data_IF_005191626378
#
_entry.id   IF_005191626378
#
_cell.length_a   1.000
_cell.length_b   1.000
_cell.length_c   1.000
_cell.angle_alpha   90.00
_cell.angle_beta   90.00
_cell.angle_gamma   90.00
#
_symmetry.space_group_name_H-M   'P 1'
#
loop_
_entity.id
_entity.type
_entity.pdbx_description
1 polymer ?
#
# COMPACT_ATOMS: atom_id res chain seq x y z
N UNK A 1 -66.86 -44.85 19.48
CA UNK A 1 -65.89 -44.04 18.62
C UNK A 1 -64.72 -43.81 19.36
N UNK A 2 -63.45 -43.71 19.43
CA UNK A 2 -62.43 -43.20 19.37
C UNK A 2 -61.71 -42.51 18.51
N UNK A 3 -60.82 -40.80 18.86
CA UNK A 3 -61.11 -40.84 17.64
C UNK A 3 -59.08 -40.76 17.97
N UNK A 4 -58.39 -41.24 17.54
CA UNK A 4 -57.04 -41.48 17.57
C UNK A 4 -56.68 -40.03 16.95
N UNK A 5 -55.93 -39.67 17.55
CA UNK A 5 -54.68 -38.02 16.97
C UNK A 5 -53.21 -38.57 16.91
N UNK A 6 -53.16 -38.82 15.66
CA UNK A 6 -51.33 -38.89 14.86
C UNK A 6 -51.00 -37.52 15.07
N UNK A 7 -49.83 -37.56 16.21
CA UNK A 7 -48.78 -36.51 16.34
C UNK A 7 -47.70 -37.24 14.74
N UNK A 8 -47.51 -36.03 14.06
CA UNK A 8 -46.60 -36.24 13.12
C UNK A 8 -45.46 -34.69 13.64
N UNK A 9 -44.41 -35.48 14.41
CA UNK A 9 -43.21 -35.09 14.76
C UNK A 9 -42.55 -34.47 13.50
N UNK A 10 -42.23 -33.62 12.53
CA UNK A 10 -41.06 -32.54 11.27
C UNK A 10 -40.03 -32.71 11.67
N UNK A 11 -39.24 -33.91 11.16
CA UNK A 11 -38.14 -33.34 12.33
C UNK A 11 -37.21 -32.51 11.28
N UNK A 12 -37.21 -31.42 11.91
CA UNK A 12 -35.60 -30.11 10.81
C UNK A 12 -34.52 -30.51 10.74
N UNK A 13 -34.49 -31.38 9.66
CA UNK A 13 -32.52 -31.26 9.04
C UNK A 13 -31.90 -30.00 9.15
N UNK A 14 -31.18 -29.65 9.86
CA UNK A 14 -30.42 -28.52 9.33
C UNK A 14 -29.43 -29.24 8.62
N UNK A 15 -29.68 -28.65 7.33
CA UNK A 15 -28.23 -28.98 6.47
C UNK A 15 -27.68 -28.07 6.92
N UNK A 16 -26.07 -28.18 7.33
CA UNK A 16 -24.83 -27.37 7.85
C UNK A 16 -24.43 -27.36 6.25
N UNK A 17 -24.60 -26.27 5.49
CA UNK A 17 -24.42 -26.44 4.50
C UNK A 17 -22.81 -25.62 4.42
N UNK A 18 -21.86 -26.37 4.78
CA UNK A 18 -20.21 -25.69 4.41
C UNK A 18 -20.58 -25.10 3.36
N UNK A 19 -20.70 -23.89 3.14
CA UNK A 19 -19.76 -22.57 2.55
C UNK A 19 -18.90 -22.71 1.96
N UNK A 20 -19.02 -24.26 0.43
CA UNK A 20 -17.37 -24.19 0.43
C UNK A 20 -17.28 -23.03 -0.51
N UNK A 21 -16.23 -22.07 -0.59
CA UNK A 21 -16.04 -20.67 -0.92
C UNK A 21 -16.35 -20.63 -2.15
N UNK A 22 -16.63 -19.31 -2.76
CA UNK A 22 -17.32 -19.24 -3.69
C UNK A 22 -15.76 -19.45 -4.70
N UNK A 23 -15.53 -20.30 -6.05
CA UNK A 23 -14.53 -20.59 -6.18
C UNK A 23 -13.68 -19.36 -7.26
N UNK A 24 -14.81 -18.77 -6.92
CA UNK A 24 -14.02 -16.55 -7.72
C UNK A 24 -13.28 -16.14 -6.65
N UNK A 25 -13.29 -16.05 -5.38
CA UNK A 25 -12.58 -15.64 -4.32
C UNK A 25 -11.14 -17.18 -4.08
N UNK A 26 -10.79 -18.33 -4.73
CA UNK A 26 -9.78 -18.60 -4.66
C UNK A 26 -8.22 -17.97 -4.98
N UNK A 27 -8.61 -17.37 -5.55
CA UNK A 27 -7.34 -16.14 -6.72
C UNK A 27 -7.94 -14.79 -6.36
N UNK A 28 -6.92 -14.21 -5.09
CA UNK A 28 -6.98 -12.80 -4.68
C UNK A 28 -6.44 -12.01 -5.89
N UNK A 29 -7.26 -11.44 -6.66
CA UNK A 29 -6.28 -10.16 -7.98
C UNK A 29 -6.28 -8.84 -6.62
N UNK A 30 -4.73 -8.44 -7.10
CA UNK A 30 -3.80 -7.72 -6.37
C UNK A 30 -3.47 -6.60 -7.00
N UNK A 31 -3.09 -5.18 -6.67
CA UNK A 31 -2.13 -4.61 -7.69
C UNK A 31 -1.37 -3.73 -7.02
N UNK A 32 -0.21 -3.72 -7.58
CA UNK A 32 1.26 -3.42 -7.41
C UNK A 32 1.67 -2.08 -8.01
N UNK A 33 1.74 -1.24 -8.00
CA UNK A 33 2.21 0.27 -8.56
C UNK A 33 3.96 -0.03 -8.38
N UNK A 34 4.29 -0.94 -8.04
CA UNK A 34 6.50 -0.72 -8.14
C UNK A 34 7.16 -0.41 -7.19
N UNK A 35 6.25 -0.07 -6.21
CA UNK A 35 7.15 0.59 -4.92
C UNK A 35 7.41 -0.73 -3.92
N UNK A 36 8.43 -0.09 -3.10
CA UNK A 36 9.11 -1.20 -2.26
C UNK A 36 8.28 -1.51 -1.26
N UNK A 37 7.31 -0.58 -0.73
CA UNK A 37 6.33 -0.88 1.00
C UNK A 37 5.05 -1.27 0.42
N UNK A 38 4.57 -1.22 -0.69
CA UNK A 38 3.59 -2.14 -1.26
C UNK A 38 3.91 -3.52 -1.65
N UNK A 39 5.17 -3.71 -2.25
CA UNK A 39 5.78 -4.65 -2.35
C UNK A 39 6.08 -6.02 -1.19
N UNK A 40 6.32 -5.27 0.07
CA UNK A 40 6.21 -5.24 1.06
C UNK A 40 5.00 -6.43 1.69
N UNK A 41 4.29 -4.73 1.89
CA UNK A 41 2.94 -5.51 2.47
C UNK A 41 1.65 -6.67 1.33
N UNK A 42 2.24 -6.40 0.28
CA UNK A 42 1.50 -7.54 -0.61
C UNK A 42 2.48 -9.13 -0.16
N UNK A 43 3.61 -8.54 -0.23
CA UNK A 43 4.40 -10.11 0.15
C UNK A 43 4.15 -10.80 1.56
N UNK A 44 3.41 -9.87 2.47
CA UNK A 44 3.03 -9.82 3.79
C UNK A 44 1.81 -11.26 3.69
N UNK A 45 0.67 -10.38 2.53
CA UNK A 45 -0.86 -11.02 2.34
C UNK A 45 -0.76 -12.03 1.58
N UNK A 46 0.43 -11.73 0.33
CA UNK A 46 0.61 -13.63 -0.30
C UNK A 46 1.18 -14.85 0.83
N UNK A 47 1.78 -14.39 1.62
CA UNK A 47 2.56 -15.47 2.39
C UNK A 47 1.05 -16.03 3.18
N UNK A 48 0.12 -14.94 3.75
CA UNK A 48 -0.61 -16.07 4.59
C UNK A 48 -1.71 -16.49 3.73
N UNK A 49 -1.58 -15.63 2.13
CA UNK A 49 -3.20 -16.30 1.14
C UNK A 49 -2.71 -17.81 0.92
N UNK A 50 -1.20 -18.05 1.08
CA UNK A 50 -0.74 -19.12 0.36
C UNK A 50 -0.99 -20.06 1.77
N UNK A 51 -0.62 -20.11 2.89
CA UNK A 51 -0.52 -20.83 4.00
C UNK A 51 -1.83 -21.18 4.19
N UNK A 52 -3.27 -20.39 4.00
CA UNK A 52 -4.40 -20.49 4.03
C UNK A 52 -4.75 -21.62 2.93
N UNK A 53 -4.17 -21.35 1.91
CA UNK A 53 -4.81 -22.47 0.48
C UNK A 53 -5.15 -21.08 -0.84
N UNK A 54 -5.54 -20.28 -0.49
CA UNK A 54 -5.48 -19.54 -1.49
C UNK A 54 -4.25 -18.58 -2.61
N UNK A 55 -5.19 -18.51 -3.47
CA UNK A 55 -3.55 -17.97 -4.63
C UNK A 55 -3.02 -16.27 -4.39
N UNK A 56 -2.73 -16.23 -4.24
CA UNK A 56 -2.32 -14.28 -4.44
C UNK A 56 -2.13 -14.19 -5.61
N UNK A 57 -2.86 -13.19 -6.96
CA UNK A 57 -1.99 -12.58 -8.13
C UNK A 57 -1.89 -11.64 -8.41
N UNK A 58 -0.94 -11.08 -7.83
CA UNK A 58 -0.63 -9.41 -7.96
C UNK A 58 -0.05 -8.60 -9.45
N UNK A 59 -0.83 -8.11 -9.81
CA UNK A 59 -0.44 -7.59 -11.09
C UNK A 59 0.18 -5.83 -11.06
N UNK A 60 1.19 -5.64 -11.90
CA UNK A 60 2.07 -4.63 -11.80
C UNK A 60 1.36 -3.56 -12.65
N UNK A 61 0.75 -2.58 -11.60
CA UNK A 61 -0.56 -1.47 -12.30
C UNK A 61 -0.62 -0.39 -12.07
N UNK A 62 0.09 0.91 -12.41
CA UNK A 62 -0.23 2.28 -11.97
C UNK A 62 -1.57 2.74 -11.52
N UNK A 63 -1.47 3.22 -10.54
CA UNK A 63 -2.60 3.86 -9.91
C UNK A 63 -3.75 4.09 -10.47
N UNK A 64 -3.66 4.93 -11.52
CA UNK A 64 -5.45 5.02 -12.28
C UNK A 64 -5.74 4.15 -12.36
N UNK A 65 -4.99 2.73 -13.01
CA UNK A 65 -5.10 1.62 -13.69
C UNK A 65 -5.78 0.58 -12.24
N UNK A 66 -5.34 0.66 -10.88
CA UNK A 66 -5.61 0.35 -10.24
C UNK A 66 -7.41 0.45 -9.49
N UNK A 67 -7.46 1.88 -9.63
CA UNK A 67 -9.14 2.36 -9.29
C UNK A 67 -10.06 1.90 -10.28
N UNK A 68 -9.71 1.89 -11.31
CA UNK A 68 -10.25 1.68 -12.89
C UNK A 68 -10.50 -0.07 -12.50
N UNK A 69 -9.31 -1.06 -12.32
CA UNK A 69 -9.58 -2.50 -12.09
C UNK A 69 -10.60 -2.67 -11.01
N UNK A 70 -10.17 -1.66 -9.56
CA UNK A 70 -11.22 -2.12 -8.61
C UNK A 70 -13.04 -1.81 -8.68
N UNK A 71 -13.03 -0.69 -9.58
CA UNK A 71 -14.41 -0.39 -10.26
C UNK A 71 -15.31 -1.26 -10.91
N UNK A 72 -14.14 -1.64 -11.82
CA UNK A 72 -14.84 -2.72 -13.10
C UNK A 72 -14.76 -4.29 -12.36
N UNK A 73 -14.29 -4.30 -11.21
CA UNK A 73 -13.94 -5.53 -10.64
C UNK A 73 -12.66 -6.93 -11.28
N UNK A 74 -11.81 -6.18 -11.96
CA UNK A 74 -10.91 -6.82 -12.48
C UNK A 74 -9.88 -6.81 -11.70
N UNK A 75 -9.65 -6.14 -10.15
CA UNK A 75 -8.63 -5.85 -9.17
C UNK A 75 -9.52 -6.17 -7.89
N UNK A 76 -9.05 -7.08 -7.18
CA UNK A 76 -10.21 -7.30 -5.89
C UNK A 76 -9.60 -6.24 -4.69
N UNK A 77 -8.53 -6.36 -4.32
CA UNK A 77 -7.93 -5.84 -3.39
C UNK A 77 -6.46 -4.91 -3.69
N UNK A 78 -6.34 -3.50 -3.33
CA UNK A 78 -4.98 -2.83 -3.13
C UNK A 78 -5.14 -1.96 -1.68
N UNK A 79 -3.57 -2.63 -1.44
CA UNK A 79 -3.32 -2.63 0.07
C UNK A 79 -2.37 -1.18 0.16
N UNK A 80 -2.41 -0.04 -1.02
CA UNK A 80 -2.17 0.87 -0.79
C UNK A 80 -2.13 2.24 -1.47
N UNK A 81 -3.69 2.42 -0.62
CA UNK A 81 -4.21 3.69 -0.97
C UNK A 81 -3.73 4.46 0.04
N UNK A 82 -2.73 5.48 -0.27
CA UNK A 82 -2.23 6.34 0.45
C UNK A 82 -2.95 8.04 0.74
N UNK A 83 -3.24 8.10 1.96
CA UNK A 83 -4.08 9.31 2.00
C UNK A 83 -3.51 10.31 3.08
N UNK A 84 -3.34 11.28 2.43
CA UNK A 84 -4.56 12.20 1.81
C UNK A 84 -4.09 12.56 0.36
N UNK A 85 -2.82 11.89 0.34
CA UNK A 85 -1.92 11.87 -1.27
C UNK A 85 -2.92 11.30 -2.71
N UNK A 86 -4.02 10.69 -2.09
CA UNK A 86 -4.50 9.89 -3.01
C UNK A 86 -6.24 10.81 -3.07
N UNK A 87 -6.24 11.51 -2.57
CA UNK A 87 -8.07 12.38 -2.82
C UNK A 87 -8.35 12.17 -3.61
N UNK A 88 -7.61 12.76 -4.65
CA UNK A 88 -8.38 13.04 -6.00
C UNK A 88 -9.20 11.69 -6.17
N UNK A 89 -8.70 10.36 -6.59
CA UNK A 89 -9.09 9.23 -6.68
C UNK A 89 -9.95 8.83 -5.68
N UNK A 90 -9.68 9.20 -4.50
CA UNK A 90 -10.32 8.85 -3.49
C UNK A 90 -12.22 9.35 -3.64
N UNK A 91 -12.24 10.49 -3.94
CA UNK A 91 -13.33 11.44 -4.25
C UNK A 91 -14.19 10.92 -5.52
N UNK A 92 -13.14 10.24 -6.53
CA UNK A 92 -13.69 10.24 -7.90
C UNK A 92 -14.46 8.16 -7.68
N UNK A 93 -13.67 7.73 -7.01
CA UNK A 93 -13.86 6.12 -6.92
C UNK A 93 -14.61 5.73 -5.86
N UNK A 94 -14.00 6.09 -4.46
CA UNK A 94 -14.26 5.94 -3.06
C UNK A 94 -15.86 6.72 -2.41
N UNK A 95 -15.55 7.84 -2.81
CA UNK A 95 -16.78 8.33 -2.55
C UNK A 95 -18.20 8.30 -2.64
N UNK A 96 -18.27 7.84 -3.88
CA UNK A 96 -19.52 7.68 -4.14
C UNK A 96 -19.89 6.26 -4.94
N UNK A 97 -18.72 4.92 -3.59
CA UNK A 97 -19.18 3.81 -3.80
C UNK A 97 -18.88 3.07 -4.73
N UNK A 98 -17.81 3.41 -5.26
CA UNK A 98 -17.41 2.12 -6.65
C UNK A 98 -16.77 0.98 -6.03
N UNK A 99 -15.71 1.49 -4.95
CA UNK A 99 -14.49 1.07 -4.73
C UNK A 99 -14.87 1.54 -3.10
N UNK A 100 -14.64 0.50 -2.22
CA UNK A 100 -14.60 0.14 -0.99
C UNK A 100 -13.57 0.54 -0.19
N UNK A 101 -13.17 1.26 0.42
CA UNK A 101 -11.92 1.44 1.92
C UNK A 101 -12.66 0.63 3.18
N UNK A 102 -11.89 -0.74 3.24
CA UNK A 102 -12.05 -1.74 3.85
C UNK A 102 -11.51 -1.13 5.57
N UNK A 103 -10.13 -1.06 5.36
CA UNK A 103 -9.47 -1.09 7.00
C UNK A 103 -8.13 0.44 7.02
N UNK A 104 -8.12 0.74 7.87
CA UNK A 104 -6.58 1.52 7.80
C UNK A 104 -5.59 0.41 7.83
N UNK A 105 -4.88 0.39 7.04
CA UNK A 105 -3.90 -0.54 7.39
C UNK A 105 -2.00 0.11 7.59
N UNK A 106 -1.92 1.27 7.76
CA UNK A 106 -0.73 2.05 8.32
C UNK A 106 -1.06 3.21 9.09
N UNK A 107 -0.58 3.93 9.29
CA UNK A 107 -1.00 5.20 10.03
C UNK A 107 0.76 5.86 10.70
N UNK A 108 0.50 7.57 10.53
CA UNK A 108 1.86 8.24 10.62
C UNK A 108 2.61 8.20 9.69
N UNK A 109 2.04 8.53 8.22
CA UNK A 109 3.25 8.33 7.13
C UNK A 109 3.90 9.78 7.19
N UNK A 110 4.55 9.96 6.10
CA UNK A 110 4.88 11.39 5.76
C UNK A 110 5.48 11.49 4.22
N UNK A 111 5.23 11.78 3.48
CA UNK A 111 5.24 11.94 1.75
C UNK A 111 5.27 13.27 1.54
N UNK A 112 6.19 13.88 0.82
CA UNK A 112 6.52 15.28 0.37
C UNK A 112 7.81 15.26 -0.17
N UNK A 113 8.07 16.53 -0.70
CA UNK A 113 9.36 16.88 -1.25
C UNK A 113 10.59 16.61 -0.11
N UNK A 114 11.61 16.17 -0.62
CA UNK A 114 13.21 16.14 0.58
C UNK A 114 13.86 16.32 0.12
N UNK A 115 15.13 17.04 0.75
CA UNK A 115 16.49 17.24 0.02
C UNK A 115 17.30 16.88 0.62
N UNK A 116 18.68 16.58 0.87
CA UNK A 116 19.77 16.29 1.66
C UNK A 116 20.20 17.09 2.52
N UNK A 117 20.86 16.66 3.49
CA UNK A 117 21.45 17.54 4.54
C UNK A 117 22.28 18.80 4.00
N UNK A 118 23.10 18.65 3.39
CA UNK A 118 24.03 19.70 2.80
C UNK A 118 22.82 20.78 1.91
N UNK A 119 21.76 20.47 1.35
CA UNK A 119 20.96 21.30 0.29
C UNK A 119 20.34 21.95 1.83
N UNK A 120 19.39 20.94 2.78
CA UNK A 120 18.95 21.70 4.03
C UNK A 120 19.80 23.18 4.72
N UNK A 121 20.86 22.52 5.00
CA UNK A 121 21.63 23.60 5.57
C UNK A 121 22.36 24.67 4.70
N UNK A 122 22.11 24.56 3.57
CA UNK A 122 22.09 25.64 2.52
C UNK A 122 21.14 26.56 2.19
N UNK A 123 20.02 26.15 3.33
CA UNK A 123 18.58 27.17 3.47
C UNK A 123 17.48 26.78 2.70
N UNK A 124 17.35 25.57 2.27
CA UNK A 124 16.47 24.91 1.29
C UNK A 124 15.45 24.38 2.72
N UNK A 125 14.26 25.15 3.07
CA UNK A 125 13.84 24.21 4.20
C UNK A 125 12.32 24.42 4.03
N UNK A 126 11.74 24.89 2.76
CA UNK A 126 10.23 25.29 2.44
C UNK A 126 10.39 25.38 0.55
N UNK A 127 9.06 24.49 0.44
CA UNK A 127 8.85 24.68 -1.10
C UNK A 127 9.21 25.71 -1.62
N UNK A 128 8.89 26.74 -1.18
CA UNK A 128 8.75 28.14 -1.43
C UNK A 128 10.53 29.07 -1.55
N UNK A 129 11.64 27.96 -0.91
CA UNK A 129 13.20 28.15 -1.02
C UNK A 129 13.26 27.34 -2.17
N UNK A 130 12.86 26.39 -3.04
CA UNK A 130 13.03 26.17 -3.75
C UNK A 130 13.96 26.37 -5.36
N UNK A 131 13.08 27.86 -5.64
CA UNK A 131 13.14 28.76 -6.66
C UNK A 131 14.14 29.73 -6.48
N UNK A 132 14.60 29.81 -4.93
CA UNK A 132 15.63 30.25 -4.47
C UNK A 132 16.84 30.56 -5.06
N UNK A 133 17.27 28.54 -5.25
CA UNK A 133 18.60 28.12 -5.77
C UNK A 133 18.08 27.29 -6.79
N UNK A 134 17.27 27.44 -7.96
CA UNK A 134 16.67 26.95 -9.09
C UNK A 134 17.65 26.71 -9.86
N UNK A 135 18.97 27.43 -10.57
CA UNK A 135 20.44 27.34 -11.41
C UNK A 135 20.72 26.59 -10.36
N UNK A 136 20.88 25.76 -9.12
CA UNK A 136 21.23 24.50 -8.38
C UNK A 136 21.28 23.50 -8.85
N UNK A 137 19.71 23.44 -8.67
CA UNK A 137 18.62 21.81 -9.12
C UNK A 137 18.24 21.94 -10.38
N UNK A 138 19.32 22.77 -11.87
CA UNK A 138 18.39 22.70 -13.00
C UNK A 138 17.13 22.57 -13.13
N UNK A 139 16.57 23.46 -12.44
CA UNK A 139 14.83 23.00 -12.12
C UNK A 139 14.03 22.02 -12.51
N UNK A 140 14.78 21.01 -11.66
CA UNK A 140 13.93 19.78 -11.97
C UNK A 140 14.07 19.04 -10.59
N UNK A 141 12.65 18.59 -10.27
CA UNK A 141 12.45 18.08 -9.02
C UNK A 141 11.90 16.11 -9.37
N UNK A 142 12.32 15.44 -9.16
CA UNK A 142 12.59 13.87 -9.03
C UNK A 142 11.34 13.10 -8.43
N UNK A 143 10.12 12.59 -9.24
CA UNK A 143 9.23 12.34 -8.77
C UNK A 143 9.64 10.63 -9.50
N UNK A 144 8.82 9.52 -9.71
CA UNK A 144 8.59 8.32 -9.01
C UNK A 144 7.74 8.22 -10.80
N UNK A 145 6.77 7.04 -10.61
CA UNK A 145 6.61 6.53 -12.00
C UNK A 145 5.13 7.50 -12.15
N UNK A 146 4.93 7.52 -13.44
CA UNK A 146 3.76 8.47 -14.33
C UNK A 146 2.18 8.06 -13.74
N UNK A 147 1.64 8.87 -13.45
CA UNK A 147 0.84 8.37 -12.80
C UNK A 147 0.30 8.14 -11.08
N UNK A 148 1.62 8.39 -10.85
CA UNK A 148 1.88 8.28 -9.10
C UNK A 148 0.89 9.64 -8.56
N UNK A 149 0.50 9.35 -6.88
CA UNK A 149 -0.24 10.89 -6.69
C UNK A 149 1.00 11.95 -6.55
N UNK A 150 1.84 11.79 -6.15
CA UNK A 150 2.85 12.64 -6.04
C UNK A 150 3.36 13.40 -7.00
N UNK A 151 3.60 12.70 -8.31
CA UNK A 151 4.13 13.03 -9.48
C UNK A 151 2.83 14.11 -9.75
N UNK A 152 1.33 13.63 -9.75
CA UNK A 152 0.22 14.46 -10.37
C UNK A 152 0.10 15.64 -9.50
N UNK A 153 0.26 16.01 -7.99
CA UNK A 153 0.83 16.98 -7.28
C UNK A 153 1.46 17.83 -7.76
N UNK A 154 2.64 17.49 -7.74
CA UNK A 154 3.94 18.09 -8.67
C UNK A 154 4.11 18.70 -10.29
N UNK A 155 3.13 18.19 -10.89
CA UNK A 155 2.51 18.47 -12.04
C UNK A 155 1.50 19.93 -12.10
N UNK A 156 0.55 19.82 -10.91
CA UNK A 156 -0.72 20.39 -10.05
C UNK A 156 0.47 21.84 -9.59
N UNK A 157 1.45 21.62 -8.72
CA UNK A 157 2.47 23.06 -8.38
C UNK A 157 2.83 23.24 -9.34
N UNK A 158 3.42 22.81 -10.50
CA UNK A 158 4.03 23.34 -11.57
C UNK A 158 3.17 23.98 -12.40
N UNK A 159 1.99 23.72 -12.87
CA UNK A 159 0.96 23.85 -13.68
C UNK A 159 0.29 25.57 -13.09
N UNK A 160 0.27 25.21 -11.70
CA UNK A 160 -0.11 26.52 -11.14
C UNK A 160 0.56 27.53 -10.97
N UNK A 161 2.44 27.32 -10.74
CA UNK A 161 3.25 28.25 -10.72
C UNK A 161 3.06 28.79 -9.40
N UNK A 162 2.46 27.53 -8.70
CA UNK A 162 2.85 27.61 -7.27
C UNK A 162 4.34 27.31 -6.64
N UNK A 163 4.75 28.15 -5.92
CA UNK A 163 5.90 28.53 -4.83
C UNK A 163 6.83 28.90 -5.81
N UNK A 164 6.40 29.79 -6.90
CA UNK A 164 7.30 30.03 -8.14
C UNK A 164 8.00 28.98 -9.16
N UNK A 165 7.68 27.64 -9.17
CA UNK A 165 8.01 26.34 -9.62
C UNK A 165 7.30 26.10 -11.19
N UNK A 166 7.05 27.02 -11.88
CA UNK A 166 6.23 27.41 -13.18
C UNK A 166 7.14 26.83 -14.28
N UNK A 167 8.28 27.12 -13.77
CA UNK A 167 9.39 26.66 -14.83
C UNK A 167 10.41 25.59 -14.48
N UNK A 168 10.04 25.14 -13.53
CA UNK A 168 10.43 23.53 -13.20
C UNK A 168 10.35 22.32 -14.07
N UNK A 169 10.87 21.46 -14.27
CA UNK A 169 10.50 19.60 -15.12
C UNK A 169 10.35 19.09 -13.86
N UNK A 170 9.18 18.33 -13.59
CA UNK A 170 9.23 16.88 -13.02
C UNK A 170 9.90 15.79 -14.14
N UNK A 171 11.00 15.07 -13.49
CA UNK A 171 11.05 14.47 -13.87
C UNK A 171 10.69 13.04 -13.43
N UNK A 172 10.16 12.30 -14.40
CA UNK A 172 9.34 10.76 -14.16
C UNK A 172 10.21 9.84 -14.48
N UNK A 173 9.78 9.00 -13.46
CA UNK A 173 10.76 7.73 -13.96
C UNK A 173 10.03 6.19 -13.00
N UNK A 174 10.78 6.03 -12.05
CA UNK A 174 10.22 4.90 -11.02
C UNK A 174 11.03 5.04 -9.54
N UNK A 175 10.41 4.80 -8.28
CA UNK A 175 11.23 4.58 -7.14
C UNK A 175 12.60 4.23 -7.05
N UNK A 176 12.83 3.29 -7.98
CA UNK A 176 14.60 2.68 -8.30
C UNK A 176 15.01 3.91 -8.72
N UNK A 177 15.10 4.40 -9.92
CA UNK A 177 15.36 5.00 -10.55
C UNK A 177 15.51 6.75 -10.26
N UNK A 178 14.17 7.15 -9.31
CA UNK A 178 14.55 7.93 -9.11
C UNK A 178 15.91 8.06 -7.52
N UNK A 179 15.87 7.08 -6.68
CA UNK A 179 17.03 7.21 -5.74
C UNK A 179 18.42 6.82 -6.49
N UNK A 180 18.45 6.25 -7.71
CA UNK A 180 19.73 6.01 -8.14
C UNK A 180 20.23 7.45 -8.65
N UNK A 181 19.00 8.29 -9.01
CA UNK A 181 19.91 9.87 -9.48
C UNK A 181 19.89 10.75 -8.29
N UNK A 182 18.97 10.16 -6.94
CA UNK A 182 19.70 10.90 -6.11
C UNK A 182 21.00 10.57 -4.93
N UNK A 183 20.94 8.95 -4.94
CA UNK A 183 22.27 8.53 -5.37
C UNK A 183 23.40 9.10 -5.44
N UNK A 184 23.33 9.10 -6.76
CA UNK A 184 24.90 9.90 -7.51
C UNK A 184 24.76 11.42 -7.14
N UNK A 185 23.60 12.11 -6.85
CA UNK A 185 23.77 13.71 -6.92
C UNK A 185 24.17 13.68 -5.53
N UNK A 186 24.15 12.94 -4.29
CA UNK A 186 24.38 13.21 -3.02
C UNK A 186 26.32 12.78 -2.78
N UNK A 187 26.18 11.72 -3.76
CA UNK A 187 27.98 11.28 -4.00
C UNK A 187 28.68 12.28 -4.78
N UNK A 188 28.10 13.16 -5.40
CA UNK A 188 28.87 14.66 -5.96
C UNK A 188 28.21 15.92 -5.33
N UNK A 189 27.90 15.59 -4.17
CA UNK A 189 26.86 17.07 -3.56
C UNK A 189 26.45 17.98 -4.25
N UNK A 190 25.92 17.27 -5.48
CA UNK A 190 24.64 18.34 -6.01
C UNK A 190 23.25 18.59 -5.68
N UNK A 191 22.97 19.66 -6.12
CA UNK A 191 21.51 20.02 -5.18
C UNK A 191 20.51 18.96 -6.13
N UNK A 192 19.82 18.59 -5.52
CA UNK A 192 18.68 17.35 -5.46
C UNK A 192 17.38 17.42 -4.48
N UNK A 193 16.09 18.13 -5.44
CA UNK A 193 14.82 17.74 -4.44
C UNK A 193 14.00 16.69 -5.31
N UNK A 194 13.55 16.32 -4.22
CA UNK A 194 12.81 14.30 -4.62
C UNK A 194 11.77 14.14 -3.85
N UNK A 195 10.94 13.41 -4.67
CA UNK A 195 9.92 12.68 -3.37
C UNK A 195 10.99 11.90 -2.36
N UNK A 196 10.06 12.48 -0.81
CA UNK A 196 10.63 11.19 -0.13
C UNK A 196 9.14 10.78 0.62
N UNK A 197 9.33 9.58 1.01
CA UNK A 197 8.36 9.31 2.44
C UNK A 197 8.71 8.06 3.22
N UNK A 198 8.06 7.92 4.55
CA UNK A 198 8.21 6.90 5.35
C UNK A 198 6.83 6.39 5.41
N UNK A 199 7.06 4.78 5.73
CA UNK A 199 8.11 4.13 5.51
C UNK A 199 9.01 4.02 4.70
N UNK A 200 10.28 4.12 4.91
CA UNK A 200 11.24 3.35 3.59
C UNK A 200 12.64 3.59 4.16
N UNK A 201 13.52 2.61 3.80
CA UNK A 201 15.12 2.59 3.99
C UNK A 201 15.63 3.88 3.62
N UNK A 202 15.09 4.45 2.18
CA UNK A 202 15.73 6.03 2.08
C UNK A 202 15.95 7.21 3.67
N UNK A 203 15.66 7.04 4.72
CA UNK A 203 15.47 7.17 5.88
C UNK A 203 16.42 7.17 6.53
N UNK A 204 16.99 5.94 6.36
CA UNK A 204 18.20 5.45 7.33
C UNK A 204 19.46 5.69 6.57
N UNK A 205 18.98 5.39 4.98
CA UNK A 205 20.58 5.14 4.06
C UNK A 205 20.98 6.53 3.72
N UNK A 206 20.22 7.68 3.42
CA UNK A 206 19.98 9.22 2.85
C UNK A 206 19.98 10.01 4.44
N UNK A 207 21.04 10.73 4.48
CA UNK A 207 21.08 11.70 5.28
C UNK A 207 19.88 13.03 4.80
N UNK A 208 18.48 12.80 4.80
CA UNK A 208 17.81 13.72 3.95
C UNK A 208 16.78 14.58 5.40
N UNK A 209 16.08 16.12 5.25
CA UNK A 209 15.15 16.52 5.76
C UNK A 209 13.87 16.72 4.67
N UNK A 210 12.86 16.47 4.87
CA UNK A 210 11.71 16.67 4.37
C UNK A 210 11.13 18.24 4.07
N UNK A 211 10.92 19.14 3.25
CA UNK A 211 10.42 20.66 3.13
C UNK A 211 9.24 20.53 3.48
N UNK A 212 8.92 21.59 3.94
CA UNK A 212 7.76 22.33 4.20
C UNK A 212 6.78 23.51 3.20
N UNK A 213 5.91 23.70 3.86
CA UNK A 213 4.75 24.35 3.24
C UNK A 213 4.29 23.51 1.88
N UNK A 214 4.73 22.40 1.35
CA UNK A 214 3.90 21.84 0.61
C UNK A 214 2.35 21.27 1.38
N UNK A 215 2.20 21.26 2.64
CA UNK A 215 1.04 20.56 2.97
C UNK A 215 -0.58 20.47 2.19
N UNK A 216 -0.79 21.96 1.64
CA UNK A 216 -1.80 21.48 1.08
C UNK A 216 -1.90 20.56 -0.15
N UNK A 217 -0.72 20.21 -0.92
CA UNK A 217 -0.60 19.08 -1.88
C UNK A 217 -0.76 17.64 -1.38
N UNK A 218 -0.12 17.74 -0.38
CA UNK A 218 0.86 16.15 0.29
C UNK A 218 0.02 16.06 1.50
N UNK A 219 -0.28 16.88 2.22
CA UNK A 219 -1.05 16.71 3.66
C UNK A 219 0.42 16.36 4.65
N UNK A 220 0.28 16.87 5.92
CA UNK A 220 1.07 17.34 7.38
C UNK A 220 1.54 15.59 7.69
N UNK A 221 0.33 14.31 7.77
CA UNK A 221 0.63 13.40 8.01
C UNK A 221 0.03 12.68 7.12
N UNK A 222 0.01 11.26 6.81
CA UNK A 222 -0.72 10.31 6.42
C UNK A 222 -1.02 9.08 7.01
N UNK A 223 -2.09 8.46 5.81
CA UNK A 223 -2.44 6.92 6.59
C UNK A 223 -2.18 6.08 5.38
N UNK A 224 -2.24 5.03 5.26
CA UNK A 224 -2.27 4.15 4.08
C UNK A 224 -3.93 2.92 4.48
N UNK A 225 -4.18 2.72 3.44
CA UNK A 225 -5.94 2.08 3.84
C UNK A 225 -6.36 0.96 2.31
N UNK A 226 -6.85 -0.13 3.04
CA UNK A 226 -7.14 -1.06 2.29
C UNK A 226 -8.09 -0.96 1.28
N UNK A 227 -8.13 -0.80 -0.10
CA UNK A 227 -9.38 -0.65 -0.45
C UNK A 227 -9.69 -2.17 -1.35
N UNK A 228 -11.01 -2.46 -1.48
CA UNK A 228 -11.56 -3.57 -2.22
C UNK A 228 -12.56 -3.22 -3.43
N UNK A 229 -12.52 -3.94 -4.37
CA UNK A 229 -13.85 -3.55 -5.25
C UNK A 229 -14.99 -3.72 -4.89
N UNK A 230 -16.10 -2.93 -4.81
CA UNK A 230 -17.46 -2.67 -4.54
C UNK A 230 -18.35 -4.65 -4.13
N UNK A 231 -18.92 -4.99 -2.83
CA UNK A 231 -18.95 -6.35 -2.79
C UNK A 231 -17.98 -7.68 -2.67
N UNK A 232 -16.67 -7.28 -2.42
CA UNK A 232 -15.82 -7.92 -2.37
C UNK A 232 -15.84 -8.89 -1.04
N UNK A 233 -16.46 -7.76 0.46
CA UNK A 233 -16.61 -8.34 1.69
C UNK A 233 -17.58 -9.29 1.57
N UNK A 234 -18.33 -9.39 0.87
CA UNK A 234 -19.58 -10.25 0.96
C UNK A 234 -19.69 -11.65 0.19
N UNK A 235 -19.05 -11.24 -1.19
CA UNK A 235 -18.57 -12.62 -2.16
C UNK A 235 -17.31 -13.02 -1.22
N UNK A 236 -16.56 -12.85 -0.49
CA UNK A 236 -15.50 -13.63 -0.36
C UNK A 236 -15.19 -13.02 1.50
N UNK A 237 -15.63 -13.50 2.36
CA UNK A 237 -16.32 -12.93 3.62
C UNK A 237 -14.69 -13.30 4.39
N UNK A 238 -13.85 -14.97 4.42
CA UNK A 238 -13.20 -14.93 5.16
C UNK A 238 -11.75 -14.44 4.83
N UNK A 239 -11.56 -14.01 3.27
CA UNK A 239 -10.49 -13.06 2.75
C UNK A 239 -10.36 -11.74 3.52
N UNK A 240 -11.61 -11.38 3.06
CA UNK A 240 -12.05 -9.56 3.93
C UNK A 240 -11.63 -9.52 5.00
N UNK A 241 -11.94 -10.83 5.84
CA UNK A 241 -12.16 -10.63 7.20
C UNK A 241 -10.17 -10.59 7.45
N UNK A 242 -9.31 -11.06 6.65
CA UNK A 242 -7.97 -11.11 6.96
C UNK A 242 -7.56 -9.41 6.22
N UNK A 243 -7.88 -9.16 5.14
CA UNK A 243 -7.60 -7.80 5.18
C UNK A 243 -8.25 -6.63 5.63
N UNK A 244 -9.08 -7.20 6.77
CA UNK A 244 -9.76 -6.13 7.89
C UNK A 244 -8.85 -6.22 8.74
N UNK A 245 -8.02 -7.02 9.74
CA UNK A 245 -7.37 -7.55 10.43
C UNK A 245 -6.02 -7.41 9.70
N UNK A 246 -5.58 -7.09 8.46
CA UNK A 246 -3.83 -6.74 7.95
C UNK A 246 -3.85 -5.27 8.54
N UNK A 247 -3.16 -5.02 9.93
CA UNK A 247 -2.62 -4.01 9.91
C UNK A 247 -0.53 -3.73 10.28
N UNK A 248 -0.20 -3.44 9.46
CA UNK A 248 1.28 -3.53 9.40
C UNK A 248 1.51 -1.68 10.07
N UNK A 249 3.02 -1.82 10.66
CA UNK A 249 3.81 -0.46 11.32
C UNK A 249 4.71 -0.35 10.45
N UNK A 250 5.01 1.25 10.85
CA UNK A 250 6.57 1.49 9.96
C UNK A 250 7.64 0.70 9.88
N UNK A 251 7.84 0.18 11.37
CA UNK A 251 9.30 -0.49 11.46
C UNK A 251 9.03 -1.93 11.01
N UNK A 252 7.84 -2.52 10.99
CA UNK A 252 7.48 -4.02 10.31
C UNK A 252 7.57 -3.57 8.30
N UNK A 253 7.48 -2.58 8.04
CA UNK A 253 7.41 -2.24 6.71
C UNK A 253 9.06 -1.88 5.93
N UNK A 254 9.68 -1.04 6.94
CA UNK A 254 10.98 -0.51 6.68
C UNK A 254 11.94 -1.90 6.96
N UNK A 255 11.91 -3.08 7.98
CA UNK A 255 12.85 -4.01 8.03
C UNK A 255 12.76 -4.87 6.93
N UNK A 256 11.52 -5.04 6.35
CA UNK A 256 11.34 -5.85 5.63
C UNK A 256 11.88 -5.50 4.09
N UNK A 257 11.95 -4.37 3.40
CA UNK A 257 12.21 -3.64 2.75
C UNK A 257 14.09 -3.81 2.82
N UNK A 258 14.14 -3.35 4.16
CA UNK A 258 16.19 -3.16 4.03
C UNK A 258 16.55 -4.49 4.27
N UNK A 259 15.80 -5.61 4.67
CA UNK A 259 16.39 -6.95 4.15
C UNK A 259 16.14 -7.35 2.71
N UNK A 260 15.12 -7.02 2.01
CA UNK A 260 15.29 -7.00 0.69
C UNK A 260 16.60 -6.10 -0.14
N UNK A 261 16.76 -5.25 0.42
CA UNK A 261 18.13 -4.45 -0.33
C UNK A 261 18.88 -4.48 0.39
N UNK A 262 19.53 -5.33 1.22
CA UNK A 262 20.92 -5.43 1.86
C UNK A 262 21.31 -6.92 2.04
N UNK A 263 19.99 -7.68 1.58
CA UNK A 263 20.15 -9.28 1.70
C UNK A 263 20.08 -9.66 -0.18
N UNK A 264 19.22 -9.46 -1.00
CA UNK A 264 19.33 -9.59 -1.92
C UNK A 264 18.21 -9.90 -2.39
N UNK A 265 17.32 -10.81 -1.07
CA UNK A 265 15.78 -11.57 -1.13
C UNK A 265 15.25 -11.18 -2.08
N UNK A 266 14.33 -12.11 -2.24
CA UNK A 266 12.90 -11.73 -2.63
C UNK A 266 12.16 -11.09 -1.44
N UNK A 267 11.05 -10.46 -1.80
CA UNK A 267 9.98 -9.73 -1.12
C UNK A 267 9.28 -10.95 -0.37
N UNK A 268 9.01 -11.96 -0.90
CA UNK A 268 7.80 -13.23 -0.22
C UNK A 268 9.22 -13.75 0.78
N UNK A 269 10.32 -14.04 0.37
CA UNK A 269 11.66 -14.42 1.38
C UNK A 269 11.88 -13.59 2.66
N UNK A 270 11.49 -12.43 2.49
CA UNK A 270 11.53 -11.66 3.24
C UNK A 270 10.97 -11.30 4.24
N UNK A 271 9.57 -11.54 3.64
CA UNK A 271 8.09 -11.40 4.41
C UNK A 271 8.15 -12.76 5.05
N UNK A 272 7.91 -13.54 4.77
CA UNK A 272 8.35 -14.81 5.54
C UNK A 272 9.31 -14.73 6.48
N UNK A 273 10.41 -14.54 6.47
CA UNK A 273 11.53 -14.59 7.18
C UNK A 273 10.87 -13.61 8.64
N UNK A 274 10.16 -12.76 8.01
CA UNK A 274 9.74 -11.64 9.16
C UNK A 274 8.53 -12.22 10.15
N UNK A 275 7.93 -13.04 9.63
CA UNK A 275 6.66 -13.03 10.30
C UNK A 275 7.45 -14.50 10.86
N UNK A 276 8.12 -15.20 10.53
CA UNK A 276 8.84 -16.13 11.48
C UNK A 276 9.36 -15.69 12.61
N UNK A 277 10.02 -14.77 12.14
CA UNK A 277 10.79 -13.82 13.50
C UNK A 277 9.88 -13.27 14.74
N UNK A 278 8.35 -12.57 14.15
CA UNK A 278 7.39 -12.07 15.16
C UNK A 278 6.26 -13.05 14.63
N UNK A 279 6.03 -14.32 15.39
CA UNK A 279 4.79 -15.09 15.27
C UNK A 279 3.86 -14.28 15.67
N UNK A 280 3.62 -13.75 17.00
CA UNK A 280 2.74 -13.05 17.41
C UNK A 280 1.72 -12.17 16.80
N UNK A 281 2.17 -11.45 15.79
CA UNK A 281 0.94 -11.18 15.21
C UNK A 281 0.33 -12.11 14.08
N UNK A 282 0.00 -13.02 13.75
CA UNK A 282 -0.56 -14.13 13.55
C UNK A 282 -2.07 -13.98 13.87
N UNK A 283 -1.33 -13.95 15.38
CA UNK A 283 -2.68 -13.87 16.05
C UNK A 283 -3.98 -13.12 15.67
N UNK A 284 -3.36 -11.66 15.77
CA UNK A 284 -4.19 -11.07 15.24
C UNK A 284 -4.97 -11.24 13.49
N UNK A 285 -3.79 -11.15 12.78
CA UNK A 285 -4.08 -11.08 11.54
C UNK A 285 -4.88 -12.43 11.31
N UNK A 286 -4.95 -13.46 11.49
CA UNK A 286 -6.07 -14.81 11.57
C UNK A 286 -7.22 -14.78 12.45
N UNK A 287 -7.47 -13.87 13.72
CA UNK A 287 -8.36 -14.26 14.45
C UNK A 287 -9.88 -14.18 13.60
N UNK A 288 -10.60 -15.24 14.03
CA UNK A 288 -11.89 -15.85 12.74
C UNK A 288 -11.59 -16.15 11.50
N UNK A 289 -9.99 -16.23 10.86
CA UNK A 289 -10.15 -16.51 10.12
C UNK A 289 -9.31 -17.87 9.71
N UNK A 290 -10.22 -18.75 8.50
CA UNK A 290 -10.18 -19.89 8.24
C UNK A 290 -9.23 -20.05 6.85
N UNK A 291 -9.18 -21.13 6.59
CA UNK A 291 -7.99 -21.71 5.16
C UNK A 291 -9.20 -21.88 4.15
N UNK A 292 -8.77 -22.15 2.63
CA UNK A 292 -10.28 -22.51 1.80
C UNK A 292 -11.09 -23.54 1.81
N UNK A 293 -10.39 -24.33 3.03
CA UNK A 293 -11.04 -25.79 3.07
C UNK A 293 -11.67 -25.57 4.69
N UNK A 294 -11.92 -24.58 5.34
CA UNK A 294 -13.04 -24.34 6.05
C UNK A 294 -11.94 -24.75 7.87
N UNK A 295 -10.22 -24.71 7.35
CA UNK A 295 -9.99 -25.45 8.93
C UNK A 295 -9.49 -23.73 9.35
N UNK A 296 -9.12 -24.01 10.96
CA UNK A 296 -8.09 -23.16 11.62
C UNK A 296 -6.76 -22.41 10.85
N UNK A 297 -6.84 -21.14 10.40
CA UNK A 297 -5.74 -20.20 9.78
C UNK A 297 -4.59 -20.23 10.02
N UNK A 298 -4.76 -19.92 11.82
CA UNK A 298 -3.50 -20.00 12.58
C UNK A 298 -2.59 -20.76 12.32
N UNK A 299 -2.93 -22.40 12.37
CA UNK A 299 -2.40 -23.46 12.28
C UNK A 299 -1.72 -23.84 11.45
N UNK A 300 -2.33 -23.51 10.33
CA UNK A 300 -2.42 -23.89 8.62
C UNK A 300 -1.36 -22.85 8.26
N UNK A 301 -1.34 -21.91 8.72
CA UNK A 301 -0.03 -20.59 8.67
C UNK A 301 0.90 -20.99 8.81
N UNK A 302 1.03 -21.07 10.10
CA UNK A 302 2.30 -21.28 11.13
C UNK A 302 2.79 -23.11 10.70
N UNK A 303 1.77 -24.02 10.20
CA UNK A 303 2.64 -25.40 9.46
C UNK A 303 3.81 -24.76 8.03
N UNK A 304 2.96 -23.71 7.32
CA UNK A 304 3.53 -23.92 6.35
C UNK A 304 5.37 -22.56 6.50
N UNK A 305 5.10 -21.93 7.47
CA UNK A 305 6.15 -20.78 7.65
C UNK A 305 7.53 -21.73 8.11
#
# INVERSE_FOLDING_TARGET
MQKLSTIVSAVLLLSATHAYADTRCETVKMADPGWSDIAATNAIAGVLLSGMGYKAKIDTLAVPITFGGLKDGQVDVFLGNWMPAQQGFYDKFVANGDVVQLAKNLEGTQFTLAVPDYVWEAGVRDFADLNKFADKFDKKIYGIGSGAPANLSLQEIIKKNDFDLGQWKLIESSEQAMLAEVSRAVKRERFVTFLGWTPHPMNVQLKMRYLKGGEKYFGDTGNVYTLTRKGYAQACPNVARLLTNLTFTQDMENSIMAEVVNNKVSNADAAKAWIKANPAVLDKWLEGVETLNGQDALAAVKAKL
#
